data_IF_367134443679
#
_entry.id   IF_367134443679
#
_cell.length_a   1.000
_cell.length_b   1.000
_cell.length_c   1.000
_cell.angle_alpha   90.00
_cell.angle_beta   90.00
_cell.angle_gamma   90.00
#
_symmetry.space_group_name_H-M   'P 1'
#
loop_
_entity.id
_entity.type
_entity.pdbx_description
1 polymer ?
#
# COMPACT_ATOMS: atom_id res chain seq x y z
N UNK A 1 -15.64 -15.34 5.15
CA UNK A 1 -15.22 -14.21 4.25
C UNK A 1 -14.41 -13.36 5.43
N UNK A 2 -14.42 -12.99 7.22
CA UNK A 2 -13.22 -12.51 7.43
C UNK A 2 -11.78 -13.08 6.84
N UNK A 3 -11.86 -15.20 7.10
CA UNK A 3 -10.81 -15.63 6.88
C UNK A 3 -9.88 -15.84 5.59
N UNK A 4 -11.01 -15.91 4.63
CA UNK A 4 -10.81 -14.91 3.14
C UNK A 4 -10.00 -13.70 3.04
N UNK A 5 -10.16 -12.89 3.81
CA UNK A 5 -9.71 -11.56 3.48
C UNK A 5 -8.62 -11.71 4.57
N UNK A 6 -8.07 -12.75 5.08
CA UNK A 6 -7.13 -12.48 6.17
C UNK A 6 -6.06 -13.57 5.60
N UNK A 7 -6.93 -14.33 4.55
CA UNK A 7 -5.64 -15.36 3.79
C UNK A 7 -4.75 -14.71 2.85
N UNK A 8 -5.90 -13.54 1.98
CA UNK A 8 -5.54 -13.00 1.06
C UNK A 8 -4.55 -11.73 1.40
N UNK A 9 -4.80 -11.18 2.51
CA UNK A 9 -3.39 -10.36 3.44
C UNK A 9 -2.66 -10.63 3.57
N UNK A 10 -2.10 -12.33 4.05
CA UNK A 10 -1.08 -12.74 4.46
C UNK A 10 -0.22 -13.51 3.21
N UNK A 11 -0.98 -13.38 2.37
CA UNK A 11 -0.74 -14.18 0.93
C UNK A 11 0.04 -12.87 0.52
N UNK A 12 -0.64 -11.33 -0.06
CA UNK A 12 0.20 -10.17 -0.22
C UNK A 12 1.18 -9.82 0.61
N UNK A 13 1.50 -9.92 2.20
CA UNK A 13 2.65 -9.88 2.93
C UNK A 13 3.63 -10.70 2.36
N UNK A 14 3.44 -12.00 1.16
CA UNK A 14 4.74 -12.87 1.39
C UNK A 14 5.38 -12.63 -0.08
N UNK A 15 4.31 -11.83 -1.08
CA UNK A 15 5.07 -11.24 -1.93
C UNK A 15 5.71 -10.30 -1.73
N UNK A 16 7.07 -10.06 -2.00
CA UNK A 16 8.09 -8.99 -2.10
C UNK A 16 9.14 -8.92 -3.62
N UNK A 17 9.09 -7.86 -3.79
CA UNK A 17 9.60 -7.19 -4.93
C UNK A 17 11.17 -6.15 -4.14
N UNK A 18 12.09 -6.45 -4.86
CA UNK A 18 13.17 -5.52 -4.46
C UNK A 18 14.05 -5.38 -5.24
N UNK A 19 14.43 -3.74 -5.55
CA UNK A 19 14.65 -3.32 -6.59
C UNK A 19 16.36 -2.79 -6.13
N UNK A 20 17.57 -2.80 -6.89
CA UNK A 20 18.49 -2.64 -6.30
C UNK A 20 19.32 -1.18 -7.83
N UNK A 21 19.73 -0.01 -7.19
CA UNK A 21 19.96 0.68 -8.42
C UNK A 21 21.35 1.90 -7.55
N UNK A 22 22.12 2.30 -8.37
CA UNK A 22 22.96 3.06 -8.19
C UNK A 22 23.57 2.99 -6.56
N UNK A 23 23.59 1.54 -5.45
CA UNK A 23 23.84 1.91 -4.43
C UNK A 23 23.10 1.61 -3.51
N UNK A 24 21.97 1.89 -4.07
CA UNK A 24 20.00 1.98 -2.79
C UNK A 24 19.29 1.09 -3.56
N UNK A 25 19.10 0.07 -2.19
CA UNK A 25 18.04 -1.07 -2.85
C UNK A 25 16.63 -0.22 -1.64
N UNK A 26 15.57 -1.42 -2.24
CA UNK A 26 14.14 -1.13 -1.74
C UNK A 26 13.88 -2.40 -1.70
N UNK A 27 12.67 -3.05 -1.01
CA UNK A 27 11.83 -3.83 -1.01
C UNK A 27 10.68 -3.61 -0.22
N UNK A 28 9.57 -3.76 -1.22
CA UNK A 28 8.25 -3.60 -0.87
C UNK A 28 7.46 -4.87 -1.17
N UNK A 29 6.61 -4.96 -0.47
CA UNK A 29 5.68 -5.84 -0.39
C UNK A 29 4.00 -5.81 -1.57
N UNK A 30 3.80 -7.47 -1.86
CA UNK A 30 2.42 -6.61 -2.17
C UNK A 30 1.24 -6.08 -1.24
N UNK A 31 1.27 -6.38 -0.22
CA UNK A 31 0.60 -5.36 0.82
C UNK A 31 0.53 -3.71 0.48
N UNK A 32 1.43 -3.32 -0.03
CA UNK A 32 2.10 -1.46 -0.45
C UNK A 32 2.65 -1.08 0.39
N UNK A 33 3.77 -2.21 1.19
CA UNK A 33 4.19 -1.63 2.62
C UNK A 33 5.84 -1.98 1.57
N UNK A 34 6.33 -0.82 2.11
CA UNK A 34 7.65 -0.84 1.82
C UNK A 34 8.45 -1.87 3.25
N UNK A 35 9.14 -2.86 2.87
CA UNK A 35 9.87 -3.71 4.00
C UNK A 35 11.01 -3.05 4.28
N UNK A 36 11.97 -2.10 3.51
CA UNK A 36 13.55 -1.94 3.97
C UNK A 36 13.96 -0.73 2.82
N UNK A 37 14.67 0.48 3.02
CA UNK A 37 15.07 1.00 2.33
C UNK A 37 16.96 1.22 2.81
N UNK A 38 17.75 0.56 1.44
CA UNK A 38 18.98 1.09 1.64
C UNK A 38 19.98 1.41 1.43
N UNK A 39 21.03 2.13 1.86
CA UNK A 39 21.93 2.64 0.96
C UNK A 39 23.79 2.39 1.15
N UNK A 40 23.58 1.59 0.40
CA UNK A 40 24.79 0.86 0.53
C UNK A 40 24.73 -0.06 1.88
N UNK A 41 25.24 -0.32 2.82
CA UNK A 41 25.33 -1.24 3.81
C UNK A 41 24.02 -0.29 5.24
N UNK A 42 23.78 0.66 4.84
CA UNK A 42 23.00 1.42 5.89
C UNK A 42 21.42 1.28 5.66
N UNK A 43 21.15 0.90 6.53
CA UNK A 43 19.67 0.45 6.56
C UNK A 43 18.98 1.70 6.66
N UNK A 44 18.08 2.05 6.28
CA UNK A 44 17.61 3.47 6.90
C UNK A 44 15.81 3.29 7.00
N UNK A 45 16.00 2.64 7.78
CA UNK A 45 14.82 2.66 8.86
C UNK A 45 14.02 3.81 9.00
N UNK A 46 14.20 4.76 9.58
CA UNK A 46 13.27 5.65 9.73
C UNK A 46 12.74 6.21 8.79
N UNK A 47 13.80 6.21 7.44
CA UNK A 47 12.83 6.66 6.30
C UNK A 47 11.72 5.97 5.98
N UNK A 48 12.01 4.68 5.53
CA UNK A 48 11.16 3.55 5.69
C UNK A 48 9.57 3.35 6.11
N UNK A 49 10.11 3.74 7.86
CA UNK A 49 8.46 4.25 8.50
C UNK A 49 7.73 5.49 8.24
N UNK A 50 8.77 6.79 7.82
CA UNK A 50 8.26 7.64 7.34
C UNK A 50 7.53 7.50 6.27
N UNK A 51 7.57 7.25 5.03
CA UNK A 51 7.47 6.62 4.14
C UNK A 51 5.98 5.49 4.57
N UNK A 52 5.86 4.64 4.86
CA UNK A 52 4.83 4.04 5.64
C UNK A 52 3.53 4.37 6.08
N UNK A 53 3.98 5.59 6.81
CA UNK A 53 2.63 6.27 7.70
C UNK A 53 2.49 7.35 6.54
N UNK A 54 3.46 8.07 5.77
CA UNK A 54 2.59 8.86 4.75
C UNK A 54 1.53 8.15 3.89
N UNK A 55 1.71 6.73 3.37
CA UNK A 55 0.99 5.76 2.52
C UNK A 55 -0.15 5.35 3.44
N UNK A 56 -0.31 5.42 4.65
CA UNK A 56 -0.92 5.15 5.69
C UNK A 56 -2.19 6.12 5.97
N UNK A 57 -1.52 7.17 5.47
CA UNK A 57 -2.73 8.65 5.75
C UNK A 57 -3.51 8.68 4.37
N UNK A 58 -2.29 8.68 3.67
CA UNK A 58 -2.87 8.18 2.05
C UNK A 58 -4.30 7.74 2.01
N UNK A 59 -3.64 6.41 2.22
CA UNK A 59 -4.99 5.31 2.15
C UNK A 59 -6.51 5.55 3.18
N UNK A 60 -6.06 6.13 4.00
CA UNK A 60 -7.44 6.55 4.70
C UNK A 60 -8.28 7.81 4.41
N UNK A 61 -7.15 8.52 4.00
CA UNK A 61 -8.09 9.77 2.91
C UNK A 61 -8.92 9.35 1.74
N UNK A 62 -8.36 8.60 1.04
CA UNK A 62 -8.98 7.45 0.09
C UNK A 62 -10.12 7.13 0.80
N UNK A 63 -9.97 6.04 1.27
CA UNK A 63 -11.53 5.74 2.00
C UNK A 63 -12.41 6.59 2.62
N UNK A 64 -11.91 7.30 3.58
CA UNK A 64 -12.55 8.54 3.71
C UNK A 64 -13.74 9.55 2.63
N UNK A 65 -12.77 9.36 1.61
CA UNK A 65 -13.23 10.25 0.59
C UNK A 65 -14.09 9.33 -0.45
N UNK A 66 -14.46 8.26 -0.71
CA UNK A 66 -15.07 7.51 -1.14
C UNK A 66 -16.34 7.22 -0.17
N UNK A 67 -16.28 7.06 0.92
CA UNK A 67 -17.02 7.05 1.40
C UNK A 67 -17.55 8.11 1.70
N UNK A 68 -17.48 9.36 1.61
CA UNK A 68 -18.35 10.76 1.18
C UNK A 68 -18.85 11.21 0.00
N UNK A 69 -18.13 9.74 -1.37
CA UNK A 69 -18.63 10.11 -2.08
C UNK A 69 -20.37 9.34 -2.79
N UNK A 70 -20.99 9.24 -1.57
CA UNK A 70 -22.47 8.45 -1.66
C UNK A 70 -22.34 7.26 -1.91
N UNK A 71 -22.33 6.51 -1.10
CA UNK A 71 -22.37 4.76 -1.26
C UNK A 71 -21.28 4.35 -1.76
N UNK A 72 -20.12 5.29 -1.95
CA UNK A 72 -18.92 4.37 -2.22
C UNK A 72 -18.69 4.23 -3.21
N UNK A 73 -17.76 3.11 -3.40
CA UNK A 73 -17.85 2.40 -5.14
C UNK A 73 -18.60 1.87 -5.67
N UNK A 74 -19.89 1.70 -4.86
CA UNK A 74 -21.19 1.85 -6.03
C UNK A 74 -21.75 2.62 -6.70
N UNK A 75 -21.80 4.06 -6.13
CA UNK A 75 -22.02 5.34 -6.37
C UNK A 75 -20.70 5.64 -7.48
N UNK A 76 -19.36 5.76 -7.62
CA UNK A 76 -18.76 5.48 -8.56
C UNK A 76 -18.78 4.76 -9.57
N UNK A 77 -18.85 3.55 -9.88
CA UNK A 77 -19.17 2.11 -10.98
C UNK A 77 -20.52 2.90 -11.23
N UNK A 78 -21.80 3.10 -10.57
CA UNK A 78 -22.66 3.80 -11.25
C UNK A 78 -22.50 4.36 -12.07
N UNK A 79 -22.00 6.00 -11.99
CA UNK A 79 -21.44 6.32 -12.94
C UNK A 79 -20.77 6.50 -13.91
N UNK A 80 -19.76 5.38 -13.32
CA UNK A 80 -19.29 4.97 -14.85
C UNK A 80 -20.16 4.34 -16.09
N UNK A 81 -20.82 3.34 -14.71
CA UNK A 81 -21.79 2.40 -15.86
C UNK A 81 -22.96 3.17 -16.78
N UNK A 82 -22.73 4.72 -16.99
CA UNK A 82 -23.62 4.90 -17.45
C UNK A 82 -23.35 6.39 -18.22
N UNK A 83 -21.83 6.62 -17.67
CA UNK A 83 -20.95 6.93 -18.99
C UNK A 83 -21.10 6.89 -19.84
#
# INVERSE_FOLDING_TARGET
MRQQASALQKELEKISETQEKNGWTVSVSGDQKIRYIKKGDEDLKELTDFINDAMKKVQKEAAKKMMEMGGGLSGLLGNLGKG
#
